data_IF_756967017787
#
_entry.id   IF_756967017787
#
_cell.length_a   1.000
_cell.length_b   1.000
_cell.length_c   1.000
_cell.angle_alpha   90.00
_cell.angle_beta   90.00
_cell.angle_gamma   90.00
#
_symmetry.space_group_name_H-M   'P 1'
#
loop_
_entity.id
_entity.type
_entity.pdbx_description
1 polymer ?
#
# COMPACT_ATOMS: atom_id res chain seq x y z
N UNK A 1 -16.28 5.09 19.34
CA UNK A 1 -14.89 5.20 18.44
C UNK A 1 -15.44 5.85 17.35
N UNK A 2 -15.00 7.41 17.71
CA UNK A 2 -14.94 8.32 16.76
C UNK A 2 -14.46 7.99 15.30
N UNK A 3 -15.43 8.11 14.71
CA UNK A 3 -15.63 7.61 12.99
C UNK A 3 -14.96 8.98 11.98
N UNK A 4 -14.42 10.15 12.89
CA UNK A 4 -13.86 11.28 12.10
C UNK A 4 -12.18 10.27 12.52
N UNK A 5 -11.89 9.68 12.93
CA UNK A 5 -11.19 9.31 13.71
C UNK A 5 -10.38 7.88 12.42
N UNK A 6 -11.22 7.28 12.36
CA UNK A 6 -11.75 6.12 11.59
C UNK A 6 -11.32 6.31 10.47
N UNK A 7 -12.07 7.58 9.34
CA UNK A 7 -12.20 8.05 8.19
C UNK A 7 -10.98 9.14 8.00
N UNK A 8 -10.40 9.43 8.85
CA UNK A 8 -8.75 10.47 8.73
C UNK A 8 -8.00 9.37 8.33
N UNK A 9 -7.69 8.14 9.59
CA UNK A 9 -6.78 6.82 9.23
C UNK A 9 -7.04 5.94 7.61
N UNK A 10 -8.01 6.08 7.24
CA UNK A 10 -8.69 5.54 5.97
C UNK A 10 -7.76 6.39 4.91
N UNK A 11 -8.28 7.73 5.12
CA UNK A 11 -7.65 8.52 4.17
C UNK A 11 -6.15 8.46 3.92
N UNK A 12 -5.73 8.42 4.96
CA UNK A 12 -4.05 8.42 5.22
C UNK A 12 -3.41 7.44 4.71
N UNK A 13 -4.19 6.07 4.82
CA UNK A 13 -4.05 4.66 4.47
C UNK A 13 -3.81 4.41 3.05
N UNK A 14 -4.86 5.38 2.38
CA UNK A 14 -5.50 5.07 1.55
C UNK A 14 -3.90 6.36 -0.03
N UNK A 15 -3.72 7.25 0.91
CA UNK A 15 -2.39 8.19 0.78
C UNK A 15 -1.38 7.76 0.55
N UNK A 16 -0.89 6.93 1.85
CA UNK A 16 0.28 6.01 2.17
C UNK A 16 0.57 4.96 1.48
N UNK A 17 -0.71 4.51 1.01
CA UNK A 17 -0.51 3.09 -0.15
C UNK A 17 0.36 3.10 -1.58
N UNK A 18 0.36 4.32 -2.51
CA UNK A 18 1.33 4.85 -3.51
C UNK A 18 2.66 5.04 -3.30
N UNK A 19 3.06 5.37 -1.52
CA UNK A 19 4.37 5.67 -1.24
C UNK A 19 4.71 4.64 -0.72
N UNK A 20 4.07 3.61 -0.41
CA UNK A 20 4.84 2.34 0.38
C UNK A 20 5.02 1.09 -1.13
N UNK A 21 4.43 1.48 -2.08
CA UNK A 21 4.66 0.60 -3.36
C UNK A 21 5.76 1.48 -3.96
N UNK A 22 5.86 2.73 -4.15
CA UNK A 22 7.11 3.47 -4.62
C UNK A 22 8.46 3.10 -3.81
N UNK A 23 8.63 2.87 -2.94
CA UNK A 23 9.76 2.45 -1.46
C UNK A 23 9.95 1.34 -2.22
N UNK A 24 9.11 0.28 -1.84
CA UNK A 24 8.95 -1.35 -2.07
C UNK A 24 10.30 -1.32 -3.71
N UNK A 25 9.07 -0.80 -4.37
CA UNK A 25 10.02 -0.59 -5.93
C UNK A 25 11.39 -0.17 -6.16
N UNK A 26 11.66 0.49 -5.32
CA UNK A 26 12.66 1.51 -5.16
C UNK A 26 14.06 0.58 -4.47
N UNK A 27 13.32 0.32 -3.83
CA UNK A 27 14.21 -1.34 -2.95
C UNK A 27 14.41 -2.65 -3.75
N UNK A 28 13.53 -2.83 -4.54
CA UNK A 28 13.64 -4.30 -5.65
C UNK A 28 14.66 -3.47 -6.43
N UNK A 29 14.63 -2.42 -7.24
CA UNK A 29 15.43 -2.11 -8.52
C UNK A 29 16.71 -2.17 -7.48
N UNK A 30 17.30 -1.37 -6.22
CA UNK A 30 18.43 -1.46 -5.54
C UNK A 30 19.05 -2.83 -5.13
N UNK A 31 17.93 -3.79 -5.40
CA UNK A 31 18.13 -5.18 -5.56
C UNK A 31 18.78 -5.89 -7.17
N UNK A 32 18.50 -5.15 -8.09
CA UNK A 32 19.21 -5.60 -9.11
C UNK A 32 17.86 -6.14 -9.64
N UNK A 33 16.84 -5.43 -8.93
CA UNK A 33 15.30 -5.89 -9.93
C UNK A 33 14.71 -4.88 -11.21
N UNK A 34 14.88 -5.26 -12.85
CA UNK A 34 14.19 -4.32 -13.29
C UNK A 34 12.87 -4.81 -13.19
N UNK A 35 12.19 -3.77 -12.34
CA UNK A 35 10.65 -3.86 -12.40
C UNK A 35 9.78 -3.25 -13.69
N UNK A 36 10.13 -3.28 -14.56
CA UNK A 36 9.15 -2.27 -15.49
C UNK A 36 7.78 -2.71 -15.50
N UNK A 37 6.98 -2.33 -14.60
CA UNK A 37 5.88 -1.90 -14.16
C UNK A 37 4.77 -1.20 -15.73
N UNK A 38 4.30 -2.17 -16.26
CA UNK A 38 2.83 -1.35 -16.99
C UNK A 38 2.10 -0.94 -16.28
N UNK A 39 0.83 -0.08 -17.05
CA UNK A 39 -0.32 0.65 -16.43
C UNK A 39 -1.31 -0.43 -15.20
N UNK A 40 -1.51 -1.70 -16.35
CA UNK A 40 -2.05 -2.91 -16.01
C UNK A 40 -1.72 -3.14 -14.68
N UNK A 41 -0.20 -3.79 -14.48
CA UNK A 41 0.27 -4.18 -13.81
C UNK A 41 0.51 -3.46 -12.12
N UNK A 42 0.94 -1.79 -12.54
CA UNK A 42 0.80 -1.04 -11.53
C UNK A 42 -0.50 -0.96 -10.90
N UNK A 43 -1.33 -1.12 -11.29
CA UNK A 43 -2.99 -1.14 -10.87
C UNK A 43 -3.25 -2.52 -10.01
N UNK A 44 -2.61 -3.66 -10.39
CA UNK A 44 -2.95 -4.96 -9.72
C UNK A 44 -2.24 -5.10 -8.61
N UNK A 45 -1.38 -4.15 -8.30
CA UNK A 45 -0.03 -4.47 -7.18
C UNK A 45 -0.73 -3.21 -6.05
N UNK A 46 -1.12 -1.97 -6.34
CA UNK A 46 -2.10 -1.16 -5.57
C UNK A 46 -2.93 -1.41 -5.00
N UNK A 47 -3.92 -2.50 -5.55
CA UNK A 47 -4.81 -3.52 -5.35
C UNK A 47 -4.74 -4.10 -3.93
N UNK A 48 -3.53 -4.96 -4.52
CA UNK A 48 -2.99 -6.16 -3.66
C UNK A 48 -2.62 -5.56 -2.25
N UNK A 49 -1.94 -4.11 -2.47
CA UNK A 49 -1.01 -3.26 -1.43
C UNK A 49 -2.19 -3.11 -0.56
N UNK A 50 -3.32 -2.46 -0.87
CA UNK A 50 -4.55 -2.30 -0.07
C UNK A 50 -5.01 -3.13 0.61
N UNK A 51 -5.34 -4.35 -0.10
CA UNK A 51 -5.75 -5.31 0.81
C UNK A 51 -5.02 -5.95 1.69
N UNK A 52 -3.64 -5.69 1.30
CA UNK A 52 -2.76 -6.68 2.75
C UNK A 52 -2.69 -5.10 3.59
N UNK A 53 -2.74 -4.38 3.31
CA UNK A 53 -2.48 -2.95 4.90
C UNK A 53 -3.74 -3.20 5.85
N UNK A 54 -4.74 -3.15 4.91
CA UNK A 54 -6.11 -3.72 5.31
C UNK A 54 -5.96 -4.87 6.46
N UNK A 55 -5.72 -6.01 6.00
CA UNK A 55 -5.54 -7.39 6.84
C UNK A 55 -4.75 -6.98 8.14
N UNK A 56 -3.56 -5.92 7.65
CA UNK A 56 -2.25 -5.81 8.63
C UNK A 56 -3.19 -5.61 9.80
N UNK A 57 -3.43 -4.12 9.42
CA UNK A 57 -4.25 -3.20 10.15
C UNK A 57 -5.25 -4.28 11.27
N UNK A 58 -6.25 -4.87 10.45
CA UNK A 58 -6.90 -6.15 11.26
C UNK A 58 -6.57 -6.38 12.00
N UNK A 59 -5.18 -7.38 12.19
CA UNK A 59 -4.62 -8.52 12.94
C UNK A 59 -4.03 -7.50 13.94
N UNK A 60 -3.69 -6.17 13.83
CA UNK A 60 -3.00 -5.34 15.05
C UNK A 60 -4.37 -5.27 15.74
N UNK A 61 -5.49 -5.38 15.78
CA UNK A 61 -6.86 -5.67 16.96
C UNK A 61 -6.83 -6.71 17.78
N UNK A 62 -6.17 -7.49 17.21
CA UNK A 62 -6.21 -9.13 18.04
C UNK A 62 -5.55 -9.42 18.88
#
# INVERSE_FOLDING_TARGET
MDIKNTIINLLVSLILSPIIIYIVLTIARLAGSNYEMSHGETWIIWVLMAILIRISIEKKSS
#
